data_IF_769922317429
#
_entry.id   IF_769922317429
#
_cell.length_a   1.000
_cell.length_b   1.000
_cell.length_c   1.000
_cell.angle_alpha   90.00
_cell.angle_beta   90.00
_cell.angle_gamma   90.00
#
_symmetry.space_group_name_H-M   'P 1'
#
loop_
_entity.id
_entity.type
_entity.pdbx_description
1 polymer ?
#
# COMPACT_ATOMS: atom_id res chain seq x y z
N UNK A 1 25.35 -15.58 -5.43
CA UNK A 1 25.65 -14.01 -5.29
C UNK A 1 26.58 -13.71 -4.05
N UNK A 2 26.94 -12.50 -4.05
CA UNK A 2 27.07 -12.21 -3.07
C UNK A 2 25.66 -11.62 -1.99
N UNK A 3 25.79 -11.57 -0.78
CA UNK A 3 24.78 -11.34 0.48
C UNK A 3 23.87 -10.39 -0.22
N UNK A 4 24.64 -9.05 -0.52
CA UNK A 4 23.54 -8.19 -0.72
C UNK A 4 22.81 -8.27 -1.90
N UNK A 5 23.45 -9.22 -3.13
CA UNK A 5 22.63 -9.33 -4.25
C UNK A 5 21.36 -10.25 -3.81
N UNK A 6 21.96 -11.22 -2.86
CA UNK A 6 20.97 -12.14 -2.65
C UNK A 6 19.20 -11.52 -1.96
N UNK A 7 19.99 -10.94 -1.16
CA UNK A 7 18.74 -9.46 -0.19
C UNK A 7 18.09 -9.16 -1.49
N UNK A 8 18.70 -8.45 -2.29
CA UNK A 8 18.14 -7.81 -3.31
C UNK A 8 16.92 -8.51 -4.15
N UNK A 9 17.45 -9.98 -4.45
CA UNK A 9 16.50 -10.82 -5.19
C UNK A 9 15.43 -11.62 -4.44
N UNK A 10 15.45 -11.95 -2.89
CA UNK A 10 14.49 -12.08 -2.27
C UNK A 10 13.45 -11.14 -1.68
N UNK A 11 14.27 -9.78 -1.98
CA UNK A 11 12.80 -8.44 -1.32
C UNK A 11 12.01 -8.41 -3.13
N UNK A 12 12.84 -8.76 -4.35
CA UNK A 12 11.73 -8.18 -5.15
C UNK A 12 10.83 -9.86 -5.33
N UNK A 13 11.17 -11.09 -4.76
CA UNK A 13 10.13 -11.76 -4.46
C UNK A 13 8.76 -11.49 -4.04
N UNK A 14 9.22 -11.03 -2.45
CA UNK A 14 8.67 -11.01 -1.50
C UNK A 14 7.66 -9.71 -1.96
N UNK A 15 7.92 -8.72 -2.60
CA UNK A 15 6.85 -7.78 -3.23
C UNK A 15 6.52 -7.83 -4.67
N UNK A 16 6.87 -8.59 -4.95
CA UNK A 16 6.02 -9.22 -6.56
C UNK A 16 7.17 -8.42 -7.68
N UNK A 17 7.18 -7.26 -7.51
CA UNK A 17 8.12 -6.25 -7.83
C UNK A 17 8.81 -5.35 -7.32
N UNK A 18 10.18 -4.72 -7.84
CA UNK A 18 10.42 -3.46 -7.20
C UNK A 18 10.79 -2.37 -8.56
N UNK A 19 11.45 -1.19 -8.16
CA UNK A 19 12.01 -0.36 -9.08
C UNK A 19 13.30 -0.26 -8.36
N UNK A 20 14.51 -0.04 -9.00
CA UNK A 20 15.41 0.51 -8.04
C UNK A 20 15.68 1.43 -7.26
N UNK A 21 14.40 2.23 -7.33
CA UNK A 21 14.18 3.38 -6.50
C UNK A 21 13.74 2.60 -4.71
N UNK A 22 12.43 1.98 -4.95
CA UNK A 22 12.20 1.50 -4.16
C UNK A 22 13.01 0.19 -3.21
N UNK A 23 13.69 -0.85 -3.94
CA UNK A 23 14.57 -1.39 -3.38
C UNK A 23 15.43 -0.64 -2.71
N UNK A 24 16.01 0.49 -3.44
CA UNK A 24 17.36 0.98 -2.71
C UNK A 24 17.33 1.84 -1.22
N UNK A 25 15.74 2.04 -1.90
CA UNK A 25 15.40 2.90 -0.45
C UNK A 25 14.78 1.56 0.97
N UNK A 26 14.72 1.06 0.48
CA UNK A 26 14.04 -0.49 1.75
C UNK A 26 15.21 -1.01 2.37
N UNK A 27 16.75 -1.17 1.35
CA UNK A 27 17.76 -1.88 1.59
C UNK A 27 19.00 -1.08 2.53
N UNK A 28 19.07 0.62 2.25
CA UNK A 28 19.99 1.52 2.37
C UNK A 28 18.85 2.27 2.60
N UNK A 29 18.14 2.40 3.96
CA UNK A 29 17.34 3.30 4.07
C UNK A 29 18.27 4.75 4.45
N UNK A 30 17.68 6.06 4.39
CA UNK A 30 18.05 7.08 4.71
C UNK A 30 19.70 7.67 3.81
N UNK A 31 20.36 6.55 2.94
CA UNK A 31 20.83 6.61 2.02
C UNK A 31 21.01 7.40 0.89
N UNK A 32 21.60 8.76 0.54
CA UNK A 32 21.48 9.62 -0.74
C UNK A 32 21.84 9.10 -1.75
N UNK A 33 22.79 7.75 -2.01
CA UNK A 33 23.30 6.53 -2.83
C UNK A 33 22.29 5.59 -3.29
N UNK A 34 21.18 5.41 -2.35
CA UNK A 34 20.63 3.86 -1.64
C UNK A 34 20.04 3.55 -3.48
N UNK A 35 19.71 4.69 -4.29
CA UNK A 35 19.31 4.21 -5.84
C UNK A 35 20.49 3.61 -6.83
N UNK A 36 21.85 3.77 -6.21
CA UNK A 36 22.27 3.81 -7.24
C UNK A 36 23.42 2.60 -6.98
N UNK A 37 23.23 1.82 -5.47
CA UNK A 37 23.93 0.60 -5.02
C UNK A 37 22.01 -0.68 -5.39
N UNK A 38 21.28 0.30 -5.43
CA UNK A 38 19.96 -0.73 -6.11
C UNK A 38 20.43 -1.56 -7.32
N UNK A 39 20.64 -0.30 -7.87
CA UNK A 39 21.03 -0.05 -9.71
C UNK A 39 21.94 -1.25 -10.03
N UNK A 40 23.27 -1.33 -9.15
CA UNK A 40 24.66 -2.21 -8.67
C UNK A 40 24.09 -3.74 -8.96
N UNK A 41 23.12 -3.39 -7.43
CA UNK A 41 22.86 -5.19 -7.96
C UNK A 41 21.54 -5.77 -8.60
N UNK A 42 20.53 -4.99 -8.69
CA UNK A 42 19.88 -5.36 -10.46
C UNK A 42 20.93 -5.60 -11.66
N UNK A 43 21.65 -5.09 -12.01
CA UNK A 43 22.62 -4.58 -13.34
C UNK A 43 23.24 -6.66 -13.01
N UNK A 44 23.54 -7.07 -11.82
CA UNK A 44 24.44 -8.13 -11.41
C UNK A 44 23.64 -9.18 -11.63
N UNK A 45 22.21 -9.11 -10.71
CA UNK A 45 20.92 -10.03 -10.72
C UNK A 45 20.56 -10.36 -12.64
N UNK A 46 20.39 -9.17 -12.93
CA UNK A 46 20.15 -9.62 -14.52
C UNK A 46 20.96 -9.96 -15.87
N UNK A 47 22.45 -9.95 -15.08
CA UNK A 47 23.30 -10.95 -16.20
C UNK A 47 23.46 -11.94 -16.03
N UNK A 48 22.97 -12.72 -14.41
CA UNK A 48 22.78 -13.78 -13.73
C UNK A 48 21.65 -14.16 -14.21
N UNK A 49 20.44 -13.12 -14.75
CA UNK A 49 19.50 -14.26 -15.42
C UNK A 49 18.54 -14.02 -14.14
N UNK A 50 18.25 -14.09 -13.09
CA UNK A 50 17.91 -14.38 -12.04
C UNK A 50 16.31 -12.96 -11.61
N UNK A 51 16.74 -11.88 -12.71
CA UNK A 51 15.59 -10.76 -12.33
C UNK A 51 15.38 -10.59 -14.33
N UNK A 52 14.07 -10.19 -14.21
CA UNK A 52 13.48 -9.45 -15.43
C UNK A 52 13.47 -7.98 -15.19
N UNK A 53 13.71 -7.20 -16.22
CA UNK A 53 13.39 -5.49 -16.25
C UNK A 53 12.22 -5.40 -16.93
N UNK A 54 11.28 -4.94 -16.36
CA UNK A 54 10.34 -4.45 -17.62
C UNK A 54 9.74 -2.80 -17.57
N UNK A 55 9.98 -2.12 -18.71
CA UNK A 55 9.53 -1.04 -18.74
C UNK A 55 8.59 -0.24 -18.40
N UNK A 56 8.20 0.42 -17.27
CA UNK A 56 7.02 0.77 -16.95
C UNK A 56 5.96 2.42 -18.05
N UNK A 57 5.03 2.08 -17.96
CA UNK A 57 4.31 3.17 -18.98
C UNK A 57 4.68 4.09 -18.24
N UNK A 58 4.72 5.69 -19.30
CA UNK A 58 4.92 7.08 -18.60
C UNK A 58 6.20 7.32 -18.63
N UNK A 59 6.41 8.85 -18.10
CA UNK A 59 7.44 9.57 -18.33
C UNK A 59 8.21 9.41 -16.93
N UNK A 60 9.16 8.93 -16.72
CA UNK A 60 10.31 8.71 -16.01
C UNK A 60 9.53 7.91 -14.89
N UNK A 61 9.06 6.50 -15.32
CA UNK A 61 8.59 5.25 -14.31
C UNK A 61 9.57 4.81 -14.71
N UNK A 62 11.02 4.46 -14.93
CA UNK A 62 11.54 3.47 -14.79
C UNK A 62 11.31 1.74 -15.31
N UNK A 63 11.80 0.91 -14.79
CA UNK A 63 11.61 -0.16 -14.83
C UNK A 63 11.09 -0.92 -13.95
N UNK A 64 10.15 -1.84 -13.81
CA UNK A 64 9.99 -2.85 -12.86
C UNK A 64 11.41 -4.18 -12.60
N UNK A 65 11.35 -4.80 -11.81
CA UNK A 65 12.21 -5.57 -11.65
C UNK A 65 11.25 -6.52 -10.91
N UNK A 66 11.14 -7.81 -12.04
CA UNK A 66 10.29 -9.00 -11.40
C UNK A 66 11.42 -10.61 -11.40
N UNK A 67 10.99 -11.60 -10.83
CA UNK A 67 11.82 -12.77 -10.34
C UNK A 67 11.51 -13.36 -11.62
N UNK A 68 12.36 -13.90 -12.28
CA UNK A 68 12.70 -14.95 -13.18
C UNK A 68 12.89 -16.12 -12.90
N UNK A 69 12.64 -17.10 -13.58
CA UNK A 69 12.15 -18.43 -13.76
C UNK A 69 13.60 -18.85 -12.63
N UNK A 70 14.57 -18.75 -13.41
CA UNK A 70 15.79 -19.07 -12.94
C UNK A 70 15.99 -18.60 -11.27
N UNK A 71 15.93 -17.02 -11.35
CA UNK A 71 15.84 -16.34 -10.01
C UNK A 71 14.71 -17.25 -9.03
N UNK A 72 13.45 -17.73 -8.84
CA UNK A 72 13.54 -18.21 -8.52
C UNK A 72 13.28 -19.46 -7.87
N UNK A 73 13.57 -20.24 -8.82
CA UNK A 73 14.55 -21.49 -8.69
C UNK A 73 15.49 -21.45 -8.04
N UNK A 74 16.45 -20.92 -7.98
CA UNK A 74 18.02 -20.26 -6.77
C UNK A 74 17.43 -20.09 -5.92
N UNK A 75 16.16 -19.00 -5.44
CA UNK A 75 15.63 -18.84 -4.20
C UNK A 75 14.83 -20.36 -3.26
N UNK A 76 14.53 -21.10 -3.52
CA UNK A 76 13.92 -22.08 -3.98
C UNK A 76 15.01 -22.98 -3.30
N UNK A 77 15.71 -23.30 -3.67
CA UNK A 77 16.66 -24.44 -4.07
C UNK A 77 17.50 -24.16 -2.60
N UNK A 78 17.88 -22.67 -2.45
CA UNK A 78 18.19 -22.33 -1.01
C UNK A 78 17.57 -21.89 0.18
N UNK A 79 16.34 -22.25 0.28
CA UNK A 79 15.56 -22.06 1.18
C UNK A 79 15.12 -20.33 1.77
N UNK A 80 16.03 -19.68 0.98
CA UNK A 80 15.81 -18.12 1.09
C UNK A 80 14.06 -17.53 0.77
N UNK A 81 13.72 -18.25 -0.05
CA UNK A 81 12.31 -17.73 0.18
C UNK A 81 11.69 -18.90 -0.21
N UNK A 82 11.03 -20.07 0.41
CA UNK A 82 10.12 -21.39 0.27
C UNK A 82 9.10 -20.98 -0.46
N UNK A 83 8.11 -21.36 -1.77
CA UNK A 83 7.44 -21.50 -2.72
C UNK A 83 7.38 -19.89 -3.57
N UNK A 84 9.01 -19.54 -3.59
CA UNK A 84 9.06 -18.42 -4.56
C UNK A 84 8.68 -18.73 -6.08
N UNK A 85 7.77 -17.56 -6.35
CA UNK A 85 7.07 -17.81 -8.20
C UNK A 85 8.30 -16.92 -8.78
N UNK A 86 7.80 -17.15 -10.28
CA UNK A 86 8.51 -16.38 -11.25
C UNK A 86 7.90 -15.15 -11.63
N UNK A 87 7.94 -14.19 -11.92
CA UNK A 87 7.06 -12.59 -11.95
C UNK A 87 6.77 -12.86 -13.36
N UNK A 88 6.05 -13.92 -14.25
CA UNK A 88 5.72 -13.94 -15.32
C UNK A 88 4.36 -13.43 -15.38
N UNK A 89 3.45 -13.33 -14.50
CA UNK A 89 2.25 -13.31 -14.00
C UNK A 89 2.46 -11.63 -13.73
N UNK A 90 3.10 -10.77 -13.05
CA UNK A 90 3.33 -9.64 -13.46
C UNK A 90 2.73 -8.70 -14.74
N UNK A 91 1.78 -8.44 -15.01
CA UNK A 91 1.35 -8.05 -16.43
C UNK A 91 1.04 -8.84 -17.39
N UNK A 92 0.87 -8.47 -18.76
CA UNK A 92 0.92 -9.66 -19.52
C UNK A 92 1.06 -9.13 -21.15
N UNK A 93 1.30 -9.68 -21.91
CA UNK A 93 2.07 -9.46 -23.87
C UNK A 93 1.13 -9.83 -24.09
N UNK A 94 0.54 -8.26 -24.85
CA UNK A 94 -0.59 -7.88 -26.03
C UNK A 94 0.13 -7.37 -27.05
N UNK A 95 0.06 -8.32 -28.15
CA UNK A 95 0.49 -7.62 -29.69
C UNK A 95 2.35 -7.53 -29.43
N UNK A 96 3.00 -8.69 -28.94
CA UNK A 96 4.69 -8.56 -28.29
C UNK A 96 5.02 -7.55 -27.70
N UNK A 97 4.10 -6.91 -27.28
CA UNK A 97 4.60 -5.72 -26.14
C UNK A 97 3.47 -6.32 -24.87
N UNK A 98 4.55 -5.76 -23.73
CA UNK A 98 4.39 -6.31 -22.69
C UNK A 98 3.89 -5.34 -22.04
N UNK A 99 3.14 -5.40 -21.27
CA UNK A 99 1.62 -4.27 -20.39
C UNK A 99 1.93 -4.23 -18.81
N UNK A 100 1.87 -3.50 -17.74
CA UNK A 100 2.30 -3.94 -16.35
C UNK A 100 0.30 -4.03 -16.04
N UNK A 101 0.14 -4.56 -14.76
CA UNK A 101 -1.29 -5.08 -14.41
C UNK A 101 -2.03 -3.58 -14.13
N UNK A 102 -2.78 -3.30 -14.31
CA UNK A 102 -3.97 -2.07 -14.38
C UNK A 102 -3.48 -1.01 -12.99
N UNK A 103 -2.96 -1.92 -12.05
CA UNK A 103 -2.82 -1.43 -10.45
C UNK A 103 -1.60 -1.02 -10.14
N UNK A 104 -0.88 -1.13 -11.50
CA UNK A 104 0.88 -0.77 -11.05
C UNK A 104 0.74 0.69 -10.48
N UNK A 105 0.21 1.59 -10.75
CA UNK A 105 0.81 3.13 -10.12
C UNK A 105 0.12 2.37 -8.82
N UNK A 106 -1.06 2.15 -8.44
CA UNK A 106 -1.62 2.12 -7.29
C UNK A 106 -0.31 1.09 -6.34
N UNK A 107 0.05 0.22 -6.86
CA UNK A 107 1.25 -0.69 -6.33
C UNK A 107 2.03 0.11 -5.37
N UNK A 108 2.58 0.51 -6.82
CA UNK A 108 3.77 1.70 -6.68
C UNK A 108 4.00 2.97 -5.82
N UNK A 109 2.67 3.23 -5.74
CA UNK A 109 2.17 4.20 -4.29
C UNK A 109 2.34 3.51 -2.83
N UNK A 110 1.80 2.80 -2.82
CA UNK A 110 1.55 2.05 -1.53
C UNK A 110 2.87 1.51 -1.13
N UNK A 111 3.32 0.56 -2.32
CA UNK A 111 4.93 0.38 -1.49
C UNK A 111 5.81 1.63 -1.49
N UNK A 112 5.46 2.78 -2.23
CA UNK A 112 6.23 3.96 -1.84
C UNK A 112 5.83 4.62 -0.30
N UNK A 113 4.55 4.33 -0.05
CA UNK A 113 4.59 5.39 1.35
C UNK A 113 4.94 4.18 2.05
N UNK A 114 4.88 2.83 2.16
CA UNK A 114 5.03 1.89 3.41
C UNK A 114 6.70 2.27 3.29
N UNK A 115 7.37 1.87 2.46
CA UNK A 115 8.92 2.39 2.41
C UNK A 115 9.20 3.26 2.91
N UNK A 116 8.43 4.80 3.09
CA UNK A 116 8.87 5.74 3.34
C UNK A 116 8.52 6.08 4.98
N UNK A 117 7.63 5.97 5.81
CA UNK A 117 7.21 4.75 6.63
C UNK A 117 8.31 4.43 7.40
N UNK A 118 8.57 3.29 7.15
CA UNK A 118 9.33 2.31 7.50
C UNK A 118 11.01 3.00 8.03
N UNK A 119 11.59 3.88 6.72
CA UNK A 119 12.46 4.80 6.70
C UNK A 119 12.51 5.70 7.79
N UNK A 120 10.98 6.24 8.40
CA UNK A 120 11.05 7.29 9.36
C UNK A 120 10.72 6.37 10.67
N UNK A 121 10.48 5.55 11.19
CA UNK A 121 9.63 4.95 12.23
C UNK A 121 10.43 3.16 12.35
N UNK A 122 10.85 2.64 11.82
CA UNK A 122 11.43 1.39 11.56
C UNK A 122 10.59 0.26 11.64
N UNK A 123 9.25 0.57 11.02
CA UNK A 123 7.91 -0.55 11.35
C UNK A 123 8.51 -1.91 10.13
N UNK A 124 8.08 -2.37 10.15
CA UNK A 124 7.94 -3.33 9.12
C UNK A 124 6.86 -3.70 8.33
N UNK A 125 7.20 -3.91 7.27
CA UNK A 125 6.08 -3.58 6.07
C UNK A 125 5.41 -4.74 5.39
N UNK A 126 3.86 -4.88 5.20
CA UNK A 126 3.25 -5.76 4.35
C UNK A 126 2.64 -5.39 3.16
N UNK A 127 2.48 -5.57 2.04
CA UNK A 127 1.90 -5.33 0.86
C UNK A 127 0.36 -5.92 1.00
N UNK A 128 -0.35 -5.51 -0.14
CA UNK A 128 -1.68 -6.41 -0.21
C UNK A 128 -1.41 -7.92 -0.59
N UNK A 129 -0.35 -7.97 -1.33
CA UNK A 129 -0.02 -9.07 -2.03
C UNK A 129 0.20 -10.11 -1.29
N UNK A 130 1.12 -9.72 -0.27
CA UNK A 130 1.55 -10.87 0.81
C UNK A 130 0.31 -10.97 2.01
N UNK A 131 -0.35 -9.96 2.18
CA UNK A 131 -1.76 -10.16 3.53
C UNK A 131 -2.84 -11.11 2.26
N UNK A 132 -3.19 -11.22 1.45
CA UNK A 132 -4.25 -12.29 0.43
C UNK A 132 -3.12 -13.69 0.56
N UNK A 133 -1.75 -13.77 0.80
CA UNK A 133 -1.10 -14.95 0.77
C UNK A 133 -1.43 -15.65 1.90
N UNK A 134 -1.53 -14.42 3.04
CA UNK A 134 -1.90 -14.89 4.22
C UNK A 134 -3.13 -15.63 4.86
N UNK A 135 -4.47 -14.52 3.95
CA UNK A 135 -5.42 -14.68 4.13
C UNK A 135 -5.90 -14.32 2.96
N UNK A 136 -6.54 -15.67 2.17
CA UNK A 136 -7.15 -15.32 0.39
C UNK A 136 -8.60 -14.77 0.93
N UNK A 137 -9.24 -14.81 1.90
CA UNK A 137 -10.88 -15.06 2.11
C UNK A 137 -11.63 -14.11 2.61
N UNK A 138 -10.49 -12.80 2.85
CA UNK A 138 -11.07 -11.75 3.55
C UNK A 138 -11.87 -10.74 2.55
N UNK A 139 -13.11 -10.39 3.03
CA UNK A 139 -14.12 -9.49 2.57
C UNK A 139 -12.97 -7.84 1.53
N UNK A 140 -11.68 -7.47 2.47
CA UNK A 140 -11.15 -6.20 2.18
C UNK A 140 -9.87 -6.95 3.02
N UNK A 141 -8.64 -6.58 1.86
CA UNK A 141 -7.41 -6.22 2.35
C UNK A 141 -7.13 -4.63 2.47
N UNK A 142 -5.74 -4.46 3.29
CA UNK A 142 -5.54 -3.12 3.15
C UNK A 142 -4.65 -2.78 2.13
N UNK A 143 -4.15 -1.87 1.48
CA UNK A 143 -3.44 -1.69 0.27
C UNK A 143 -1.65 -2.00 0.62
N UNK A 144 -1.29 -1.97 2.01
CA UNK A 144 -0.72 -2.18 2.87
C UNK A 144 -1.08 -1.94 4.51
N UNK A 145 0.00 -2.77 5.19
CA UNK A 145 0.19 -2.86 6.89
C UNK A 145 1.62 -2.17 7.12
N UNK A 146 1.54 -1.95 7.88
CA UNK A 146 3.40 -0.96 8.76
C UNK A 146 2.90 -2.11 10.27
N UNK A 147 3.74 -2.61 10.46
CA UNK A 147 3.70 -3.51 11.84
C UNK A 147 4.84 -3.05 12.60
N UNK A 148 4.28 -2.33 13.45
CA UNK A 148 5.50 -1.82 14.73
C UNK A 148 5.03 -2.50 16.26
N UNK A 149 5.93 -2.31 17.36
CA UNK A 149 5.83 -2.75 18.73
C UNK A 149 4.19 -2.59 19.09
N UNK A 150 3.32 -1.08 18.53
CA UNK A 150 2.10 -1.17 19.15
C UNK A 150 1.18 -2.08 18.78
N UNK A 151 1.46 -2.76 17.61
CA UNK A 151 0.48 -3.25 16.89
C UNK A 151 0.76 -2.78 15.39
N UNK A 152 -0.68 -3.00 14.61
CA UNK A 152 -0.51 -2.99 13.00
C UNK A 152 -1.14 -1.63 12.67
N UNK A 153 -0.68 -0.93 11.67
CA UNK A 153 -1.30 0.59 11.04
C UNK A 153 -1.78 -0.10 9.78
N UNK A 154 -3.27 0.15 9.43
CA UNK A 154 -3.85 -0.07 8.02
C UNK A 154 -3.59 1.08 7.60
N UNK A 155 -3.12 0.39 6.19
CA UNK A 155 -2.72 1.46 4.53
C UNK A 155 -3.69 1.49 3.42
N UNK A 156 -5.13 2.62 3.30
CA UNK A 156 -5.12 2.85 2.27
C UNK A 156 -4.83 3.79 1.58
N UNK A 157 -4.32 3.48 0.17
CA UNK A 157 -3.71 4.28 -0.69
C UNK A 157 -5.19 5.17 -1.77
N UNK A 158 -5.45 6.52 -1.64
CA UNK A 158 -6.87 6.86 -2.58
C UNK A 158 -5.90 7.16 -3.60
N UNK A 159 -6.77 6.97 -5.07
CA UNK A 159 -6.62 7.79 -6.11
C UNK A 159 -7.88 8.17 -6.56
N UNK A 160 -7.64 9.33 -7.41
CA UNK A 160 -8.53 10.26 -8.15
C UNK A 160 -10.02 9.72 -8.29
N UNK A 161 -9.93 8.31 -8.97
CA UNK A 161 -10.52 7.13 -9.86
C UNK A 161 -11.61 6.73 -8.76
N UNK A 162 -11.38 6.22 -7.23
CA UNK A 162 -12.76 5.46 -6.61
C UNK A 162 -14.17 6.41 -5.87
N UNK A 163 -14.92 6.47 -6.42
CA UNK A 163 -16.37 6.59 -6.52
C UNK A 163 -17.52 6.01 -5.81
N UNK A 164 -18.18 6.86 -5.14
CA UNK A 164 -19.45 6.08 -4.47
C UNK A 164 -19.28 4.51 -3.53
N UNK A 165 -19.86 3.41 -3.50
CA UNK A 165 -19.91 2.26 -2.76
C UNK A 165 -18.64 1.51 -2.52
N UNK A 166 -17.57 2.04 -3.58
CA UNK A 166 -16.62 1.36 -3.37
C UNK A 166 -15.24 1.89 -2.48
N UNK A 167 -15.70 3.65 -2.07
CA UNK A 167 -15.10 4.59 -1.09
C UNK A 167 -15.94 4.22 0.06
N UNK A 168 -17.23 3.87 0.19
CA UNK A 168 -18.12 3.96 1.69
C UNK A 168 -17.24 3.02 2.62
N UNK A 169 -17.54 1.48 1.64
CA UNK A 169 -16.88 0.42 2.24
C UNK A 169 -15.25 0.60 2.61
N UNK A 170 -14.21 1.26 1.73
CA UNK A 170 -13.18 1.50 2.36
C UNK A 170 -12.95 2.24 3.61
N UNK A 171 -13.77 3.33 3.60
CA UNK A 171 -14.01 4.50 4.87
C UNK A 171 -14.29 3.57 5.98
N UNK A 172 -15.03 2.31 5.48
CA UNK A 172 -15.95 1.67 6.80
C UNK A 172 -14.91 0.68 7.35
N UNK A 173 -13.82 0.28 6.21
CA UNK A 173 -12.54 -0.54 7.33
C UNK A 173 -12.12 -0.08 7.80
N UNK A 174 -11.46 1.45 7.05
CA UNK A 174 -10.24 2.37 8.13
C UNK A 174 -11.05 2.68 9.24
N UNK A 175 -12.29 2.73 9.05
CA UNK A 175 -12.45 3.13 10.68
C UNK A 175 -13.01 2.03 11.20
N UNK A 176 -12.93 1.03 11.12
CA UNK A 176 -12.55 -0.21 12.25
C UNK A 176 -11.09 -0.62 12.52
N UNK A 177 -10.22 -0.13 11.53
CA UNK A 177 -8.78 -0.82 11.72
C UNK A 177 -8.62 0.22 13.13
N UNK A 178 -8.87 1.65 12.73
CA UNK A 178 -8.18 2.88 13.03
C UNK A 178 -9.04 2.34 14.56
N UNK A 179 -10.11 1.87 15.54
CA UNK A 179 -10.44 1.55 16.57
C UNK A 179 -10.08 0.09 17.03
N UNK A 180 -9.30 -0.59 16.32
CA UNK A 180 -8.96 -2.09 16.65
C UNK A 180 -10.56 -2.87 16.58
N UNK A 181 -11.31 -2.65 15.92
CA UNK A 181 -12.66 -3.47 15.93
C UNK A 181 -12.75 -3.98 14.34
N UNK A 182 -11.96 -3.50 12.97
CA UNK A 182 -11.44 -4.48 12.20
C UNK A 182 -11.84 -6.61 12.59
N UNK A 183 -12.42 -6.67 11.44
CA UNK A 183 -12.84 -8.04 11.69
C UNK A 183 -11.96 -9.19 10.97
N UNK A 184 -11.70 -8.62 10.37
CA UNK A 184 -9.82 -9.10 9.80
C UNK A 184 -8.58 -9.30 10.74
N UNK A 185 -8.19 -10.89 10.63
CA UNK A 185 -7.27 -11.16 11.21
C UNK A 185 -6.10 -11.69 10.50
N UNK A 186 -4.82 -11.47 10.50
CA UNK A 186 -3.62 -11.63 9.91
C UNK A 186 -2.98 -13.24 11.07
N UNK A 187 -2.38 -13.62 10.45
CA UNK A 187 -1.96 -15.03 11.47
C UNK A 187 -1.00 -14.44 12.12
N UNK A 188 0.05 -14.48 13.11
CA UNK A 188 1.20 -13.95 13.23
C UNK A 188 1.27 -12.07 13.41
N UNK A 189 0.32 -11.93 13.13
CA UNK A 189 0.69 -10.29 12.99
C UNK A 189 -0.50 -9.94 14.36
N UNK A 190 -0.05 -8.63 14.62
CA UNK A 190 -0.51 -7.83 16.23
C UNK A 190 -1.97 -7.27 15.72
N UNK A 191 -2.46 -6.51 16.17
CA UNK A 191 -4.04 -6.37 16.00
C UNK A 191 -3.95 -4.85 15.50
N UNK A 192 -4.87 -4.45 14.96
CA UNK A 192 -4.67 -3.01 14.40
C UNK A 192 -4.94 -2.40 15.40
N UNK A 193 -3.83 -0.81 15.22
CA UNK A 193 -4.09 -0.04 16.47
C UNK A 193 -4.42 1.57 15.67
N UNK A 194 -4.23 1.28 14.52
CA UNK A 194 -4.14 3.26 13.50
C UNK A 194 -4.26 2.40 12.01
N UNK A 195 -5.21 3.88 11.51
CA UNK A 195 -5.02 3.83 10.12
C UNK A 195 -4.71 4.98 9.49
N UNK A 196 -4.04 4.60 8.22
CA UNK A 196 -3.51 5.81 7.29
C UNK A 196 -4.73 5.80 6.26
N UNK A 197 -4.66 6.97 5.35
CA UNK A 197 -5.01 7.08 4.27
C UNK A 197 -4.31 7.96 3.54
N UNK A 198 -3.58 7.63 2.98
CA UNK A 198 -2.49 8.27 1.48
C UNK A 198 -3.48 8.42 0.13
N UNK A 199 -2.69 9.94 0.54
CA UNK A 199 -4.09 11.04 -0.90
C UNK A 199 -2.71 11.83 -1.87
N UNK A 200 -2.40 11.98 -3.23
CA UNK A 200 -1.68 12.73 -3.88
C UNK A 200 -2.18 14.07 -3.80
N UNK A 201 -1.11 15.15 -3.25
CA UNK A 201 -1.15 16.34 -3.06
C UNK A 201 -1.29 17.14 -4.00
N UNK A 202 -1.85 17.08 -5.35
CA UNK A 202 -1.68 17.68 -6.75
C UNK A 202 -2.96 16.90 -7.92
N UNK A 203 -3.78 16.02 -6.97
CA UNK A 203 -4.37 15.13 -7.67
C UNK A 203 -5.49 16.24 -8.80
N UNK A 204 -6.14 16.04 -9.96
CA UNK A 204 -6.73 16.35 -11.24
C UNK A 204 -7.99 15.42 -11.13
N UNK A 205 -9.27 15.75 -11.30
CA UNK A 205 -9.75 15.04 -12.07
C UNK A 205 -9.78 14.95 -13.47
N UNK A 206 -10.79 14.81 -14.40
CA UNK A 206 -10.55 14.51 -15.86
C UNK A 206 -10.59 15.95 -16.60
N UNK A 207 -11.34 16.71 -16.14
CA UNK A 207 -11.32 18.31 -16.21
C UNK A 207 -10.47 19.04 -16.00
N UNK A 208 -9.28 19.06 -15.14
CA UNK A 208 -7.93 19.28 -14.75
C UNK A 208 -8.37 20.46 -13.39
N UNK A 209 -9.70 19.83 -12.77
CA UNK A 209 -9.77 20.42 -11.48
C UNK A 209 -8.92 19.76 -10.18
N UNK A 210 -8.44 20.35 -9.61
CA UNK A 210 -7.99 20.23 -8.42
C UNK A 210 -9.37 19.03 -6.91
N UNK A 211 -8.88 18.07 -6.95
CA UNK A 211 -9.18 17.29 -5.97
C UNK A 211 -8.72 17.66 -4.38
N UNK A 212 -10.06 17.95 -3.35
CA UNK A 212 -9.58 17.85 -2.30
C UNK A 212 -9.73 16.38 -1.11
N UNK A 213 -8.98 15.50 -1.67
CA UNK A 213 -9.59 14.25 -1.18
C UNK A 213 -9.38 14.28 0.37
N UNK A 214 -8.43 14.90 1.29
CA UNK A 214 -8.90 15.16 2.66
C UNK A 214 -10.49 15.26 3.25
N UNK A 215 -10.97 16.63 2.40
CA UNK A 215 -11.82 17.14 2.27
C UNK A 215 -13.41 16.37 2.17
N UNK A 216 -13.16 15.68 1.41
CA UNK A 216 -13.98 14.57 0.68
C UNK A 216 -14.06 13.35 1.42
N UNK A 217 -13.12 12.77 1.86
CA UNK A 217 -12.83 12.07 2.87
C UNK A 217 -13.65 12.42 3.93
N UNK A 218 -13.46 14.01 4.81
CA UNK A 218 -13.65 13.58 6.26
C UNK A 218 -15.39 13.96 5.81
N UNK A 219 -15.65 14.54 5.08
CA UNK A 219 -17.31 14.96 4.77
C UNK A 219 -17.90 13.51 4.52
N UNK A 220 -17.36 11.82 4.01
CA UNK A 220 -17.97 11.31 4.41
C UNK A 220 -18.18 10.43 5.46
N UNK A 221 -16.96 10.55 5.98
CA UNK A 221 -16.70 10.26 6.99
C UNK A 221 -18.30 10.40 8.18
N UNK A 222 -17.83 11.93 8.40
CA UNK A 222 -19.11 12.32 8.84
C UNK A 222 -20.61 11.74 8.48
N UNK A 223 -20.81 11.66 7.06
CA UNK A 223 -21.88 10.86 7.02
C UNK A 223 -22.18 9.55 7.30
N UNK A 224 -20.73 8.92 7.38
CA UNK A 224 -21.14 7.50 8.16
C UNK A 224 -21.79 7.60 9.64
N UNK A 225 -21.01 8.62 10.25
CA UNK A 225 -21.26 8.74 11.55
C UNK A 225 -20.10 8.02 12.81
N UNK A 226 -19.50 8.69 13.59
CA UNK A 226 -18.56 7.72 14.12
C UNK A 226 -19.08 7.65 15.32
N UNK A 227 -18.88 6.15 15.90
CA UNK A 227 -19.78 6.24 17.19
C UNK A 227 -18.53 6.00 18.25
N UNK A 228 -17.22 6.53 18.33
CA UNK A 228 -16.39 6.36 19.37
C UNK A 228 -15.15 7.23 18.58
N UNK A 229 -14.47 8.16 19.34
CA UNK A 229 -13.38 8.91 18.87
C UNK A 229 -12.57 8.27 18.41
N UNK A 230 -12.19 8.56 16.80
CA UNK A 230 -11.43 7.97 16.05
C UNK A 230 -10.29 8.65 15.45
N UNK A 231 -9.06 8.77 15.23
CA UNK A 231 -8.05 8.91 14.90
C UNK A 231 -7.67 8.43 13.31
N UNK A 232 -7.63 9.23 12.66
CA UNK A 232 -7.01 8.96 11.25
C UNK A 232 -5.78 9.70 10.68
N UNK A 233 -4.78 9.08 10.14
CA UNK A 233 -3.74 9.92 9.54
C UNK A 233 -3.90 9.91 8.67
N UNK A 234 -3.92 11.31 7.99
CA UNK A 234 -3.73 11.69 6.21
C UNK A 234 -2.57 11.33 5.89
N UNK A 235 -2.05 10.94 4.81
CA UNK A 235 -0.46 10.89 4.66
C UNK A 235 -0.47 11.71 3.27
N UNK A 236 -0.15 13.03 2.76
CA UNK A 236 -0.56 13.60 1.61
C UNK A 236 1.13 13.27 0.97
N UNK A 237 0.82 12.30 0.12
CA UNK A 237 2.13 12.14 -0.82
C UNK A 237 2.20 12.36 -2.12
N UNK A 238 3.67 13.20 -2.26
CA UNK A 238 4.42 14.21 -3.84
C UNK A 238 4.88 13.07 -4.68
N UNK A 239 5.11 13.67 -5.24
CA UNK A 239 5.91 12.31 -6.51
C UNK A 239 6.79 12.84 -7.30
N UNK A 240 7.71 12.21 -7.95
CA UNK A 240 9.14 12.35 -8.80
C UNK A 240 8.54 11.52 -9.49
N UNK A 241 8.33 11.73 -10.80
CA UNK A 241 7.64 10.91 -12.09
C UNK A 241 6.48 10.43 -11.75
N UNK A 242 6.86 9.15 -11.70
CA UNK A 242 5.45 7.77 -11.06
C UNK A 242 5.46 7.31 -9.84
N UNK A 243 6.93 7.97 -8.95
CA UNK A 243 6.84 7.08 -7.46
C UNK A 243 6.73 8.34 -6.72
N UNK A 244 6.61 7.71 -5.37
CA UNK A 244 6.08 8.58 -4.03
C UNK A 244 7.39 9.01 -3.47
N UNK A 245 8.29 10.36 -3.97
CA UNK A 245 8.96 11.38 -3.30
C UNK A 245 9.16 11.27 -2.03
N UNK A 246 8.26 11.91 -1.24
CA UNK A 246 7.83 11.93 0.26
C UNK A 246 6.83 12.41 -0.05
N UNK A 247 6.63 12.15 1.67
CA UNK A 247 5.33 12.05 2.42
C UNK A 247 5.07 13.43 3.33
N UNK A 248 3.65 14.02 4.27
CA UNK A 248 3.62 14.86 5.03
C UNK A 248 2.53 13.73 5.69
N UNK A 249 2.39 13.95 6.98
CA UNK A 249 1.82 13.20 8.22
C UNK A 249 0.64 14.28 8.34
N UNK A 250 -0.36 14.14 8.88
CA UNK A 250 -1.83 15.18 9.63
C UNK A 250 -2.34 14.03 10.13
N UNK A 251 -2.71 13.90 11.33
CA UNK A 251 -3.72 13.27 12.17
C UNK A 251 -5.07 14.22 12.08
N UNK A 252 -6.47 13.76 11.95
CA UNK A 252 -7.09 13.77 11.89
C UNK A 252 -8.13 13.46 13.01
N UNK A 253 -8.68 13.83 14.22
CA UNK A 253 -9.59 12.97 15.50
C UNK A 253 -10.78 13.39 14.57
N UNK A 254 -11.79 12.31 14.38
CA UNK A 254 -13.23 12.46 14.60
C UNK A 254 -14.10 12.04 15.61
N UNK A 255 -14.84 12.99 16.17
CA UNK A 255 -15.54 12.79 17.33
C UNK A 255 -17.06 12.06 17.35
N UNK A 256 -17.52 11.38 18.11
CA UNK A 256 -18.69 10.72 18.30
C UNK A 256 -19.98 11.78 17.72
N UNK A 257 -20.89 11.49 17.01
CA UNK A 257 -22.22 13.07 16.81
C UNK A 257 -22.75 12.54 18.04
N UNK A 258 -22.81 13.30 18.61
CA UNK A 258 -24.16 13.33 19.64
C UNK A 258 -25.23 13.09 18.82
N UNK A 259 -26.09 12.55 19.36
CA UNK A 259 -27.66 12.51 19.43
C UNK A 259 -28.05 13.51 19.22
N UNK A 260 -28.60 14.49 17.73
CA UNK A 260 -29.26 15.45 18.38
C UNK A 260 -30.70 15.11 19.34
N UNK A 261 -30.93 15.60 20.07
CA UNK A 261 -32.18 15.59 21.30
C UNK A 261 -33.26 15.82 19.89
N UNK A 262 -34.18 15.04 19.48
CA UNK A 262 -35.46 15.54 18.84
C UNK A 262 -36.04 14.31 17.43
N UNK A 263 -35.51 13.47 17.31
CA UNK A 263 -35.38 12.14 16.28
C UNK A 263 -36.18 11.13 16.80
N UNK A 264 -36.32 11.34 18.89
CA UNK A 264 -37.65 10.31 19.02
C UNK A 264 -39.18 10.79 18.76
N UNK A 265 -39.76 10.56 17.68
CA UNK A 265 -41.13 11.07 17.24
C UNK A 265 -41.59 10.36 18.71
N UNK A 266 -42.54 10.05 19.44
CA UNK A 266 -43.48 9.75 20.45
C UNK A 266 -44.20 8.31 19.68
N UNK A 267 -44.06 7.49 20.02
CA UNK A 267 -45.06 6.63 19.97
C UNK A 267 -45.60 6.31 21.38
N UNK A 268 -46.42 6.73 21.36
CA UNK A 268 -47.47 7.19 23.00
C UNK A 268 -47.77 5.08 22.89
N UNK A 269 -47.87 4.60 24.17
CA UNK A 269 -48.75 3.41 24.74
C UNK A 269 -49.83 4.00 24.61
N UNK A 270 -50.28 3.24 24.45
CA UNK A 270 -51.91 2.84 23.83
C UNK A 270 -52.01 1.24 24.50
N UNK A 271 -51.87 0.54 25.92
CA UNK A 271 -52.38 -0.45 26.32
C UNK A 271 -53.96 -0.16 26.75
N UNK A 272 -54.78 -1.37 25.43
CA UNK A 272 -56.09 -1.79 26.59
C UNK A 272 -55.79 -3.30 26.07
#
# INVERSE_FOLDING_TARGET
PEEHAAHALRLIADFSWLRAQELGRYMHPNNPHARKYAEKYLRKLQALRYVIARKLPGRHAGAAFVLSQRGATWLNERGHAPAARAGTRYGEIRHGTWRPPGSWKHDLWSIGVLFLLREQRGFDVWTESQLRQLEPNVDKHPDGLLVGASGCTWLEVENARKTGKNRMHMLQAVMLAARSTASVHYPNLPAFCAAIIAVPADAKDLHGRKIHHEENITRQIATIGVKAKTTIVFCTMHFRGAGVEKITLKPVTFLPQTPTPGSGADLHSSTV
#
